data_IF_776961533728
#
_entry.id   IF_776961533728
#
_cell.length_a   1.000
_cell.length_b   1.000
_cell.length_c   1.000
_cell.angle_alpha   90.00
_cell.angle_beta   90.00
_cell.angle_gamma   90.00
#
_symmetry.space_group_name_H-M   'P 1'
#
loop_
_entity.id
_entity.type
_entity.pdbx_description
1 polymer ?
#
# COMPACT_ATOMS: atom_id res chain seq x y z
N UNK A 1 69.63 1.68 -24.45
CA UNK A 1 68.49 1.53 -22.96
C UNK A 1 67.29 2.61 -22.86
N UNK A 2 66.06 2.32 -23.33
CA UNK A 2 64.70 3.00 -23.42
C UNK A 2 64.57 2.89 -22.66
N UNK A 3 64.77 4.52 -21.39
CA UNK A 3 64.62 5.05 -20.19
C UNK A 3 62.82 4.97 -19.96
N UNK A 4 62.36 4.29 -18.96
CA UNK A 4 61.16 3.83 -18.37
C UNK A 4 61.13 5.40 -17.72
N UNK A 5 59.95 6.17 -18.21
CA UNK A 5 59.35 7.98 -17.80
C UNK A 5 58.68 7.44 -16.30
N UNK A 6 59.26 7.39 -14.89
CA UNK A 6 58.83 7.06 -13.80
C UNK A 6 57.31 8.13 -13.65
N UNK A 7 57.03 9.39 -14.27
CA UNK A 7 56.18 10.40 -13.85
C UNK A 7 55.05 10.22 -14.98
N UNK A 8 54.92 9.00 -15.91
CA UNK A 8 54.42 8.61 -16.45
C UNK A 8 53.26 7.36 -15.82
N UNK A 9 54.31 6.48 -15.32
CA UNK A 9 53.75 5.38 -14.04
C UNK A 9 53.27 5.75 -13.19
N UNK A 10 53.70 6.86 -12.41
CA UNK A 10 52.40 7.66 -11.61
C UNK A 10 51.03 8.42 -11.75
N UNK A 11 51.52 8.89 -12.71
CA UNK A 11 50.00 9.57 -12.89
C UNK A 11 48.80 8.37 -13.56
N UNK A 12 49.46 7.09 -14.14
CA UNK A 12 48.45 6.03 -14.46
C UNK A 12 47.83 5.23 -13.24
N UNK A 13 49.23 5.37 -12.47
CA UNK A 13 48.70 4.65 -10.90
C UNK A 13 47.47 5.63 -10.59
N UNK A 14 47.50 7.12 -10.47
CA UNK A 14 46.92 7.92 -9.67
C UNK A 14 45.33 7.78 -10.43
N UNK A 15 45.17 7.39 -12.08
CA UNK A 15 43.69 7.25 -12.45
C UNK A 15 43.31 6.00 -12.28
N UNK A 16 43.93 4.80 -11.48
CA UNK A 16 43.58 3.94 -11.33
C UNK A 16 42.80 3.86 -9.77
N UNK A 17 43.65 4.65 -8.72
CA UNK A 17 42.51 4.88 -7.27
C UNK A 17 41.76 5.56 -7.21
N UNK A 18 41.01 6.27 -8.47
CA UNK A 18 40.16 6.76 -8.98
C UNK A 18 38.96 6.03 -9.08
N UNK A 19 39.22 4.69 -9.68
CA UNK A 19 37.91 4.19 -9.86
C UNK A 19 37.50 3.26 -8.54
N UNK A 20 36.10 3.91 -8.18
CA UNK A 20 35.65 3.25 -7.29
C UNK A 20 34.29 2.57 -7.73
N UNK A 21 34.71 1.41 -7.31
CA UNK A 21 33.01 0.20 -7.46
C UNK A 21 32.16 1.02 -7.08
N UNK A 22 30.77 1.54 -8.28
CA UNK A 22 29.01 1.71 -8.17
C UNK A 22 28.78 0.52 -8.37
N UNK A 23 27.71 0.51 -7.71
CA UNK A 23 26.08 -0.32 -7.48
C UNK A 23 26.89 -1.95 -7.02
N UNK A 24 27.90 -2.49 -6.54
CA UNK A 24 28.46 -3.24 -5.12
C UNK A 24 27.24 -3.75 -4.42
N UNK A 25 26.63 -2.30 -3.55
CA UNK A 25 25.75 -2.86 -2.53
C UNK A 25 24.46 -2.49 -3.14
N UNK A 26 24.15 -1.98 -4.47
CA UNK A 26 23.13 -1.70 -4.59
C UNK A 26 22.41 -3.41 -5.34
N UNK A 27 21.78 -3.51 -4.69
CA UNK A 27 21.10 -5.29 -4.86
C UNK A 27 19.87 -5.10 -5.04
N UNK A 28 18.95 -5.61 -6.09
CA UNK A 28 17.59 -5.75 -6.78
C UNK A 28 17.18 -6.79 -5.70
N UNK A 29 16.21 -6.92 -5.08
CA UNK A 29 15.94 -7.90 -4.67
C UNK A 29 15.75 -9.20 -6.03
N UNK A 30 16.28 -10.48 -5.85
CA UNK A 30 15.65 -10.99 -6.68
C UNK A 30 14.17 -12.56 -6.48
N UNK A 31 13.35 -12.21 -7.93
CA UNK A 31 12.49 -12.77 -7.89
C UNK A 31 11.08 -12.16 -7.16
N UNK A 32 11.30 -10.73 -6.50
CA UNK A 32 10.38 -9.88 -5.78
C UNK A 32 9.98 -9.21 -7.06
N UNK A 33 8.51 -8.75 -6.11
CA UNK A 33 7.50 -7.81 -6.95
C UNK A 33 8.29 -6.30 -6.04
N UNK A 34 8.16 -5.33 -6.70
CA UNK A 34 8.72 -4.38 -5.53
C UNK A 34 7.69 -3.08 -6.41
N UNK A 35 7.52 -2.13 -5.63
CA UNK A 35 7.02 -0.82 -5.96
C UNK A 35 7.60 -0.18 -7.69
N UNK A 36 9.15 -0.76 -7.95
CA UNK A 36 9.49 -0.52 -9.06
C UNK A 36 9.26 -0.97 -10.22
N UNK A 37 8.91 -2.29 -10.35
CA UNK A 37 9.02 -3.18 -11.35
C UNK A 37 7.73 -3.73 -11.18
N UNK A 38 6.52 -3.27 -10.65
CA UNK A 38 5.25 -3.93 -10.34
C UNK A 38 4.44 -3.72 -11.28
N UNK A 39 4.66 -2.36 -12.13
CA UNK A 39 3.03 -2.10 -12.90
C UNK A 39 4.00 -1.45 -14.19
N UNK A 40 3.83 -3.09 -14.53
CA UNK A 40 4.61 -3.24 -16.68
C UNK A 40 3.60 -4.08 -17.08
N UNK A 41 2.80 -4.75 -17.15
CA UNK A 41 1.73 -5.40 -17.59
C UNK A 41 0.49 -5.00 -17.34
N UNK A 42 -0.42 -5.59 -18.06
CA UNK A 42 -2.38 -5.93 -17.87
C UNK A 42 -2.68 -6.47 -16.78
N UNK A 43 -2.07 -7.90 -16.88
CA UNK A 43 -1.91 -8.77 -15.61
C UNK A 43 -1.77 -7.87 -14.40
N UNK A 44 -0.37 -7.31 -14.02
CA UNK A 44 -0.62 -6.28 -12.56
C UNK A 44 -1.59 -5.09 -12.81
N UNK A 45 -1.83 -4.36 -13.04
CA UNK A 45 -2.86 -3.68 -13.73
C UNK A 45 -4.16 -4.21 -13.12
N UNK A 46 -4.75 -5.47 -13.51
CA UNK A 46 -5.77 -6.02 -12.71
C UNK A 46 -5.45 -6.80 -11.40
N UNK A 47 -4.13 -6.95 -11.33
CA UNK A 47 -3.48 -7.58 -9.16
C UNK A 47 -4.00 -5.89 -9.00
N UNK A 48 -3.24 -5.21 -9.03
CA UNK A 48 -3.61 -4.06 -8.55
C UNK A 48 -4.46 -3.32 -8.08
N UNK A 49 -5.92 -3.20 -9.45
CA UNK A 49 -6.83 -3.14 -8.59
C UNK A 49 -8.09 -4.21 -7.92
N UNK A 50 -7.94 -5.67 -8.13
CA UNK A 50 -7.91 -6.33 -7.12
C UNK A 50 -7.72 -6.32 -5.99
N UNK A 51 -6.37 -5.79 -5.48
CA UNK A 51 -6.05 -5.12 -4.30
C UNK A 51 -6.77 -4.52 -3.80
N UNK A 52 -7.62 -3.40 -4.47
CA UNK A 52 -8.60 -2.60 -3.71
C UNK A 52 -9.77 -3.06 -3.10
N UNK A 53 -9.92 -4.00 -4.48
CA UNK A 53 -11.25 -4.80 -3.88
C UNK A 53 -11.39 -5.33 -2.70
N UNK A 54 -10.22 -5.87 -2.54
CA UNK A 54 -9.27 -7.02 -1.00
C UNK A 54 -9.66 -6.70 -0.18
N UNK A 55 -8.86 -5.03 0.04
CA UNK A 55 -9.50 -4.27 1.25
C UNK A 55 -10.89 -4.07 1.55
N UNK A 56 -12.03 -4.44 1.00
CA UNK A 56 -13.37 -4.49 1.18
C UNK A 56 -13.72 -5.63 2.12
N UNK A 57 -12.98 -6.50 1.96
CA UNK A 57 -13.09 -7.76 3.25
C UNK A 57 -11.74 -7.39 4.14
N UNK A 58 -11.46 -6.28 4.45
CA UNK A 58 -10.58 -6.40 5.52
C UNK A 58 -11.51 -6.06 6.62
N UNK A 59 -10.60 -6.74 8.54
CA UNK A 59 -11.93 -6.67 9.47
C UNK A 59 -12.04 -5.13 9.53
N UNK A 60 -11.16 -4.47 9.43
CA UNK A 60 -11.49 -2.57 9.36
C UNK A 60 -12.29 -2.20 9.03
N UNK A 61 -12.74 -2.34 7.80
CA UNK A 61 -13.41 -1.82 6.57
C UNK A 61 -15.12 -2.85 7.08
N UNK A 62 -15.37 -3.71 7.31
CA UNK A 62 -16.24 -4.75 7.06
C UNK A 62 -16.70 -5.95 8.50
N UNK A 63 -16.57 -5.53 9.49
CA UNK A 63 -16.39 -6.50 10.57
C UNK A 63 -16.89 -5.66 11.90
N UNK A 64 -16.27 -5.73 13.20
CA UNK A 64 -16.60 -5.63 14.11
C UNK A 64 -16.85 -3.53 14.40
N UNK A 65 -15.68 -2.53 14.15
CA UNK A 65 -15.52 -1.56 14.03
C UNK A 65 -16.89 -0.72 13.26
N UNK A 66 -16.73 -1.09 12.26
CA UNK A 66 -18.15 -0.83 11.28
C UNK A 66 -19.49 -1.22 11.55
N UNK A 67 -19.92 -2.50 12.07
CA UNK A 67 -21.23 -2.08 12.66
C UNK A 67 -21.28 -2.35 14.12
N UNK A 68 -20.04 -1.15 14.88
CA UNK A 68 -20.18 -0.79 15.91
C UNK A 68 -20.55 0.42 15.69
N UNK A 69 -19.78 0.90 15.03
CA UNK A 69 -20.18 3.09 13.96
C UNK A 69 -21.60 2.99 13.52
N UNK A 70 -22.38 2.13 13.38
CA UNK A 70 -23.42 2.15 12.17
C UNK A 70 -24.95 1.33 12.77
N UNK A 71 -24.30 0.62 13.19
CA UNK A 71 -25.76 -0.21 13.77
C UNK A 71 -26.04 -0.40 15.16
N UNK A 72 -24.37 -0.59 16.34
CA UNK A 72 -24.72 -1.39 17.71
C UNK A 72 -24.94 -0.08 18.24
N UNK A 73 -24.07 1.35 17.99
CA UNK A 73 -24.42 2.72 18.22
C UNK A 73 -25.69 3.58 17.82
N UNK A 74 -26.40 2.83 17.12
CA UNK A 74 -28.38 3.31 17.26
C UNK A 74 -28.74 2.34 17.85
N UNK A 75 -30.07 2.60 17.76
CA UNK A 75 -31.13 1.47 18.65
C UNK A 75 -31.71 0.21 18.01
N UNK A 76 -31.13 -0.33 16.86
CA UNK A 76 -31.16 -1.46 16.03
C UNK A 76 -30.67 -2.55 16.40
N UNK A 77 -29.60 -2.31 16.96
CA UNK A 77 -29.03 -3.92 17.80
C UNK A 77 -28.15 -2.97 19.26
N UNK A 78 -27.63 -4.07 20.02
CA UNK A 78 -27.13 -4.26 21.48
C UNK A 78 -26.09 -4.92 21.24
N UNK A 79 -25.20 -4.23 21.90
CA UNK A 79 -23.17 -5.20 22.07
C UNK A 79 -24.36 -6.63 22.34
N UNK A 80 -24.25 -8.08 21.99
CA UNK A 80 -24.18 -9.48 22.41
C UNK A 80 -22.49 -9.71 23.33
N UNK A 81 -22.59 -11.43 23.46
CA UNK A 81 -21.76 -11.76 23.96
C UNK A 81 -21.25 -11.68 25.71
N UNK A 82 -20.37 -12.29 26.15
CA UNK A 82 -19.57 -11.93 27.40
C UNK A 82 -19.12 -10.35 27.58
N UNK A 83 -19.00 -9.59 28.85
CA UNK A 83 -18.38 -8.20 28.96
C UNK A 83 -17.12 -8.03 28.70
N UNK A 84 -16.40 -9.04 28.57
CA UNK A 84 -15.09 -9.42 28.39
C UNK A 84 -14.60 -9.28 26.42
N UNK A 85 -15.39 -9.91 25.96
CA UNK A 85 -15.66 -9.88 24.55
C UNK A 85 -15.82 -8.94 23.64
N UNK A 86 -14.84 -8.47 22.75
CA UNK A 86 -15.33 -6.97 22.20
C UNK A 86 -15.27 -5.67 22.85
N UNK A 87 -15.06 -5.26 24.27
CA UNK A 87 -15.32 -4.80 25.13
C UNK A 87 -15.51 -3.19 24.33
N UNK A 88 -14.83 -2.89 23.61
CA UNK A 88 -14.89 -1.16 23.02
C UNK A 88 -16.06 -1.07 21.94
N UNK A 89 -16.81 -2.41 21.64
CA UNK A 89 -18.37 -2.45 21.64
C UNK A 89 -19.39 -1.86 22.43
N UNK A 90 -18.76 -2.84 23.69
CA UNK A 90 -19.85 -2.27 24.93
C UNK A 90 -19.79 -0.83 25.37
N UNK A 91 -18.75 -0.33 25.06
CA UNK A 91 -18.04 0.85 25.00
C UNK A 91 -19.05 1.99 24.47
N UNK A 92 -19.17 1.68 23.05
CA UNK A 92 -20.55 2.24 22.12
C UNK A 92 -21.82 1.99 21.97
N UNK A 93 -21.93 0.84 22.28
CA UNK A 93 -23.50 0.40 22.72
C UNK A 93 -24.33 1.26 24.33
N UNK A 94 -23.16 1.27 25.30
CA UNK A 94 -23.22 1.94 26.01
C UNK A 94 -23.50 3.76 26.31
N UNK A 95 -22.65 4.08 24.87
CA UNK A 95 -22.06 5.21 24.94
C UNK A 95 -21.16 6.03 26.31
N UNK A 96 -20.38 5.25 26.35
CA UNK A 96 -19.39 5.36 27.68
C UNK A 96 -17.50 5.30 27.01
N UNK A 97 -17.25 5.36 25.69
CA UNK A 97 -16.15 5.56 24.78
C UNK A 97 -15.68 6.68 24.68
N UNK A 98 -14.60 6.86 24.68
CA UNK A 98 -13.74 8.00 24.93
C UNK A 98 -12.72 7.67 23.31
N UNK A 99 -11.52 8.74 23.57
CA UNK A 99 -10.61 8.78 22.16
C UNK A 99 -9.65 7.82 21.97
N UNK A 100 -9.74 7.07 23.35
CA UNK A 100 -8.85 5.35 23.14
C UNK A 100 -9.70 4.54 22.58
N UNK A 101 -10.80 4.62 22.58
CA UNK A 101 -11.90 3.10 21.65
C UNK A 101 -11.22 2.91 20.33
N UNK A 102 -10.86 1.64 20.02
CA UNK A 102 -10.04 0.91 18.89
C UNK A 102 -10.88 1.25 17.56
N UNK A 103 -12.28 1.25 18.00
CA UNK A 103 -13.41 0.67 16.62
C UNK A 103 -12.92 2.56 15.66
N UNK A 104 -13.27 3.62 16.18
CA UNK A 104 -12.72 4.60 15.54
C UNK A 104 -11.59 4.66 14.68
N UNK A 105 -10.47 4.22 15.61
CA UNK A 105 -9.00 4.42 14.65
C UNK A 105 -9.14 3.17 13.77
N UNK A 106 -9.92 1.54 13.82
CA UNK A 106 -10.40 1.02 12.74
C UNK A 106 -10.87 1.21 11.78
N UNK A 107 -12.31 2.03 11.62
CA UNK A 107 -12.79 1.58 10.78
C UNK A 107 -11.55 3.23 9.84
N UNK A 108 -11.22 4.26 10.53
CA UNK A 108 -10.12 5.11 9.86
C UNK A 108 -9.44 4.90 8.99
N UNK A 109 -8.16 3.74 9.63
CA UNK A 109 -7.17 2.92 8.80
C UNK A 109 -7.56 2.21 8.16
N UNK A 110 -8.97 1.43 7.91
CA UNK A 110 -9.30 0.55 7.04
C UNK A 110 -9.91 1.49 5.75
N UNK A 111 -10.37 2.34 5.74
CA UNK A 111 -10.84 3.41 4.83
C UNK A 111 -9.92 3.98 4.00
N UNK A 112 -8.23 4.52 5.10
CA UNK A 112 -7.80 5.28 4.39
C UNK A 112 -6.73 4.25 3.55
N UNK A 113 -6.43 3.01 4.06
CA UNK A 113 -5.77 2.03 3.48
C UNK A 113 -6.84 1.66 1.76
N UNK A 114 -7.59 1.54 1.81
CA UNK A 114 -8.66 1.14 0.22
C UNK A 114 -8.37 2.94 -0.30
N UNK A 115 -8.40 3.70 0.40
CA UNK A 115 -7.98 4.88 -0.68
C UNK A 115 -6.76 5.59 -0.93
N UNK A 116 -5.49 4.96 -0.41
CA UNK A 116 -4.15 5.09 -0.51
C UNK A 116 -4.43 3.82 -1.61
N UNK A 117 -4.58 2.55 -1.72
CA UNK A 117 -4.54 1.32 -2.75
C UNK A 117 -5.69 2.39 -3.72
N UNK A 118 -6.77 2.48 -3.69
CA UNK A 118 -6.90 3.54 -5.36
C UNK A 118 -5.92 4.30 -5.78
N UNK A 119 -5.32 5.44 -4.50
CA UNK A 119 -4.42 6.38 -5.24
C UNK A 119 -3.37 6.23 -6.44
N UNK A 120 -2.94 4.61 -5.53
CA UNK A 120 -1.77 3.77 -6.74
C UNK A 120 -2.20 3.64 -7.73
N UNK A 121 -3.58 3.19 -7.98
CA UNK A 121 -4.07 2.39 -9.29
C UNK A 121 -4.36 3.64 -10.06
N UNK A 122 -4.67 4.16 -9.80
CA UNK A 122 -5.30 5.82 -10.05
C UNK A 122 -4.41 6.52 -10.80
N UNK A 123 -2.64 6.74 -9.85
CA UNK A 123 -1.38 7.14 -10.57
C UNK A 123 -0.75 6.43 -11.86
N UNK A 124 -0.72 4.65 -11.33
CA UNK A 124 0.36 3.97 -11.94
C UNK A 124 -0.15 3.42 -13.22
N UNK A 125 -1.64 3.08 -13.63
CA UNK A 125 -2.20 2.54 -14.42
C UNK A 125 -2.29 3.49 -15.34
N UNK A 126 -2.61 4.67 -15.84
CA UNK A 126 -2.13 4.79 -17.16
C UNK A 126 -0.91 5.11 -17.83
N UNK A 127 0.15 5.08 -17.45
CA UNK A 127 1.67 4.48 -17.94
C UNK A 127 1.90 3.16 -18.64
N UNK A 128 0.88 2.21 -18.27
CA UNK A 128 0.52 1.08 -18.53
C UNK A 128 0.51 0.66 -20.01
N UNK A 129 1.07 0.56 -21.42
CA UNK A 129 0.84 0.21 -22.49
C UNK A 129 -0.21 -1.49 -22.21
N UNK A 130 -1.79 -1.04 -22.56
CA UNK A 130 -2.76 -2.17 -22.68
C UNK A 130 -4.11 -1.63 -23.43
N UNK A 131 -4.64 -2.79 -23.25
CA UNK A 131 -5.93 -2.71 -24.16
C UNK A 131 -6.61 -1.17 -22.99
N UNK A 132 -7.52 -0.58 -24.37
CA UNK A 132 -8.18 1.02 -23.97
C UNK A 132 -9.24 0.54 -22.96
N UNK A 133 -9.92 -0.54 -23.55
CA UNK A 133 -11.27 -0.39 -23.04
C UNK A 133 -11.00 -0.91 -21.51
N UNK A 134 -10.23 -1.95 -20.87
CA UNK A 134 -9.78 -2.45 -19.95
C UNK A 134 -9.11 -1.44 -18.78
N UNK A 135 -8.24 -0.40 -19.60
CA UNK A 135 -7.48 0.84 -18.75
C UNK A 135 -8.51 1.70 -18.39
N UNK A 136 -9.84 1.89 -18.86
CA UNK A 136 -10.59 2.53 -18.92
C UNK A 136 -11.56 1.83 -18.03
N UNK A 137 -12.03 0.46 -17.79
CA UNK A 137 -12.40 0.06 -16.89
C UNK A 137 -11.67 -0.05 -15.55
N UNK A 138 -10.29 -0.24 -15.57
CA UNK A 138 -9.18 -0.34 -14.18
C UNK A 138 -9.19 1.16 -13.49
N UNK A 139 -9.77 1.72 -14.52
CA UNK A 139 -9.51 3.54 -13.86
C UNK A 139 -10.90 4.37 -13.09
N UNK A 140 -12.03 3.24 -13.48
CA UNK A 140 -13.30 3.64 -13.29
C UNK A 140 -13.63 3.12 -12.03
N UNK A 141 -12.81 1.70 -12.28
CA UNK A 141 -13.65 0.85 -11.04
C UNK A 141 -12.56 1.26 -9.78
N UNK A 142 -11.59 1.96 -9.92
CA UNK A 142 -10.65 2.56 -8.32
C UNK A 142 -10.99 3.98 -8.23
N UNK A 143 -11.75 4.42 -9.38
CA UNK A 143 -12.18 6.08 -8.52
C UNK A 143 -13.54 5.66 -7.86
N UNK A 144 -14.20 4.47 -8.73
CA UNK A 144 -15.28 4.28 -7.68
C UNK A 144 -14.63 3.48 -6.35
N UNK A 145 -13.97 3.16 -6.03
CA UNK A 145 -13.80 2.10 -4.44
C UNK A 145 -13.10 3.42 -4.00
N UNK A 146 -12.43 4.62 -4.46
CA UNK A 146 -12.09 5.36 -3.89
C UNK A 146 -12.98 6.29 -2.86
N UNK A 147 -14.25 6.47 -4.01
CA UNK A 147 -15.53 7.00 -3.12
C UNK A 147 -16.25 6.36 -2.51
N UNK A 148 -16.21 5.28 -2.56
CA UNK A 148 -16.74 4.03 -1.27
C UNK A 148 -16.39 4.13 0.19
N UNK A 149 -14.66 4.07 -0.49
CA UNK A 149 -13.76 4.34 1.12
C UNK A 149 -13.81 5.90 1.58
#
# INVERSE_FOLDING_TARGET
MKYINFNKISLVLLVVFLSSCSGFLDKKPLGQLTSDNFFETEEQAVWATNAIYNQLRDWDVSVFSTIGLTDIISDDADKGSTPTDASFLSELDNFTFDAENIAFGGVWRGHFRGIYRANIVIDRIPEIEMDEGLKARLLGEARFLRAFF
#
